data_IF_459589603071
#
_entry.id   IF_459589603071
#
_cell.length_a   1.000
_cell.length_b   1.000
_cell.length_c   1.000
_cell.angle_alpha   90.00
_cell.angle_beta   90.00
_cell.angle_gamma   90.00
#
_symmetry.space_group_name_H-M   'P 1'
#
loop_
_entity.id
_entity.type
_entity.pdbx_description
1 polymer ?
#
# COMPACT_ATOMS: atom_id res chain seq x y z
N UNK A 1 7.47 24.33 2.78
CA UNK A 1 6.85 23.44 3.57
C UNK A 1 7.87 21.75 2.52
N UNK A 2 8.27 20.75 2.93
CA UNK A 2 8.45 19.51 2.31
C UNK A 2 6.82 18.81 2.42
N UNK A 3 6.44 18.90 1.16
CA UNK A 3 5.49 17.91 1.20
C UNK A 3 5.90 16.21 0.46
N UNK A 4 6.15 15.25 1.76
CA UNK A 4 6.21 14.50 1.47
C UNK A 4 5.06 13.41 1.76
N UNK A 5 5.32 11.99 0.53
CA UNK A 5 4.18 11.05 0.84
C UNK A 5 4.36 10.29 1.01
N UNK A 6 4.91 9.60 1.66
CA UNK A 6 5.41 8.42 2.36
C UNK A 6 7.27 8.35 1.84
N UNK A 7 7.55 9.14 2.45
CA UNK A 7 9.08 9.16 2.37
C UNK A 7 9.54 10.05 0.81
N UNK A 8 8.68 9.93 -0.61
CA UNK A 8 9.05 10.88 -1.51
C UNK A 8 8.76 12.50 -1.19
N UNK A 9 9.74 13.11 -2.05
CA UNK A 9 9.77 14.42 -2.31
C UNK A 9 8.95 14.58 -3.30
N UNK A 10 7.99 15.35 -3.09
CA UNK A 10 7.08 16.05 -4.28
C UNK A 10 7.28 17.42 -4.82
N UNK A 11 8.44 17.87 -4.58
CA UNK A 11 9.06 18.93 -4.78
C UNK A 11 10.03 18.70 -6.54
N UNK A 12 10.41 17.18 -6.43
CA UNK A 12 11.22 17.06 -7.27
C UNK A 12 10.41 15.62 -8.36
N UNK A 13 11.30 15.24 -9.78
CA UNK A 13 10.72 14.43 -10.47
C UNK A 13 10.96 13.08 -9.32
N UNK A 14 9.47 12.41 -9.44
CA UNK A 14 9.08 11.46 -8.97
C UNK A 14 9.06 10.44 -9.79
N UNK A 15 10.32 9.21 -9.48
CA UNK A 15 10.37 7.68 -10.69
C UNK A 15 9.39 6.93 -10.21
N UNK A 16 9.51 5.62 -10.90
CA UNK A 16 8.52 4.52 -10.66
C UNK A 16 9.11 3.85 -9.77
N UNK A 17 10.36 3.77 -9.37
CA UNK A 17 11.22 3.53 -7.84
C UNK A 17 10.27 3.92 -7.18
N UNK A 18 10.32 5.36 -7.01
CA UNK A 18 9.91 5.62 -5.57
C UNK A 18 8.59 5.60 -5.50
N UNK A 19 7.68 5.57 -6.66
CA UNK A 19 6.14 5.56 -6.14
C UNK A 19 6.21 3.87 -5.92
N UNK A 20 7.08 3.20 -6.28
CA UNK A 20 6.55 1.26 -5.76
C UNK A 20 7.59 1.47 -4.24
N UNK A 21 8.23 2.41 -3.86
CA UNK A 21 8.55 1.97 -2.69
C UNK A 21 7.59 2.77 -1.39
N UNK A 22 6.73 3.85 -2.04
CA UNK A 22 5.84 4.54 -1.43
C UNK A 22 4.45 3.72 -1.38
N UNK A 23 4.49 2.92 -2.00
CA UNK A 23 3.27 1.61 -2.53
C UNK A 23 3.47 0.33 -1.13
N UNK A 24 4.85 0.39 -1.37
CA UNK A 24 5.17 -0.42 0.59
C UNK A 24 4.93 -0.06 0.87
N UNK A 25 5.41 1.30 1.72
CA UNK A 25 5.30 2.24 2.70
C UNK A 25 3.83 2.03 3.70
N UNK A 26 3.33 2.98 2.15
CA UNK A 26 1.59 2.97 1.95
C UNK A 26 1.17 1.87 2.62
N UNK A 27 1.11 0.81 2.34
CA UNK A 27 0.39 -0.74 2.81
C UNK A 27 0.81 -0.76 4.01
N UNK A 28 2.01 -0.72 4.07
CA UNK A 28 2.53 -0.97 5.71
C UNK A 28 2.07 0.09 7.02
N UNK A 29 2.05 0.96 6.64
CA UNK A 29 0.98 2.23 7.22
C UNK A 29 -0.31 1.98 7.83
N UNK A 30 -0.64 1.74 6.20
CA UNK A 30 -2.38 1.16 6.40
C UNK A 30 -2.92 0.05 7.12
N UNK A 31 -1.45 -1.03 6.78
CA UNK A 31 -2.30 -2.10 7.84
C UNK A 31 -1.84 -2.32 9.51
N UNK A 32 -0.97 -1.66 9.54
CA UNK A 32 -0.79 -1.03 10.69
C UNK A 32 -1.89 -0.21 11.44
N UNK A 33 -2.50 0.78 10.68
CA UNK A 33 -3.46 1.60 11.15
C UNK A 33 -4.58 0.42 11.52
N UNK A 34 -5.08 -0.30 10.88
CA UNK A 34 -6.37 -1.22 10.80
C UNK A 34 -5.91 -2.50 11.76
N UNK A 35 -5.00 -2.83 12.67
CA UNK A 35 -4.36 -3.35 13.33
C UNK A 35 -4.63 -2.84 14.86
N UNK A 36 -4.14 -1.83 14.60
CA UNK A 36 -4.33 -0.94 16.08
C UNK A 36 -6.32 -0.91 16.02
N UNK A 37 -6.09 -0.22 15.27
CA UNK A 37 -7.91 -0.13 15.09
C UNK A 37 -8.75 -1.09 15.58
N UNK A 38 -8.29 -2.54 15.15
CA UNK A 38 -8.94 -3.73 15.62
C UNK A 38 -9.07 -3.82 16.80
N UNK A 39 -7.45 -4.24 17.28
CA UNK A 39 -6.93 -4.78 18.77
C UNK A 39 -8.38 -3.57 19.70
N UNK A 40 -7.91 -1.93 19.13
CA UNK A 40 -8.67 -1.23 20.29
C UNK A 40 -10.11 -2.08 20.32
N UNK A 41 -10.47 -1.99 19.24
CA UNK A 41 -12.14 -2.65 19.23
C UNK A 41 -13.00 -4.22 19.64
N UNK A 42 -11.80 -4.93 19.42
CA UNK A 42 -11.44 -6.64 19.67
C UNK A 42 -12.57 -6.82 18.59
N UNK A 43 -12.24 -6.67 17.27
CA UNK A 43 -12.61 -6.96 16.12
C UNK A 43 -12.81 -8.05 15.40
N UNK A 44 -11.61 -9.32 16.26
CA UNK A 44 -10.99 -10.46 15.42
C UNK A 44 -11.93 -11.70 15.48
N UNK A 45 -12.14 -12.58 14.95
CA UNK A 45 -13.41 -14.15 14.89
C UNK A 45 -12.39 -14.65 16.28
N UNK A 46 -10.53 -14.53 16.23
CA UNK A 46 -10.35 -15.47 17.16
C UNK A 46 -8.63 -14.73 17.19
N UNK A 47 -8.15 -15.12 17.92
CA UNK A 47 -6.52 -14.92 17.99
C UNK A 47 -6.14 -15.00 17.10
N UNK A 48 -5.87 -16.50 16.53
CA UNK A 48 -5.52 -16.71 15.66
C UNK A 48 -5.45 -16.29 13.91
N UNK A 49 -6.55 -15.24 13.98
CA UNK A 49 -6.91 -14.63 12.32
C UNK A 49 -6.05 -13.19 13.19
N UNK A 50 -6.27 -12.76 14.32
CA UNK A 50 -5.20 -11.57 14.57
C UNK A 50 -3.63 -11.83 14.44
N UNK A 51 -2.55 -12.92 14.84
CA UNK A 51 -1.63 -13.60 14.51
C UNK A 51 -1.41 -13.24 13.10
N UNK A 52 -2.18 -14.30 12.57
CA UNK A 52 -2.35 -14.26 10.77
C UNK A 52 -2.14 -12.92 9.78
N UNK A 53 -2.81 -11.91 10.46
CA UNK A 53 -2.74 -10.44 9.96
C UNK A 53 -1.46 -10.00 10.49
N UNK A 54 -1.33 -9.88 12.12
CA UNK A 54 -0.31 -9.31 12.51
C UNK A 54 1.20 -9.87 11.87
N UNK A 55 1.12 -11.13 11.10
CA UNK A 55 2.33 -11.60 10.67
C UNK A 55 2.41 -11.65 9.35
N UNK A 56 1.78 -10.55 8.94
CA UNK A 56 1.84 -10.25 7.19
C UNK A 56 2.92 -9.46 6.56
N UNK A 57 3.71 -10.62 5.87
CA UNK A 57 4.62 -9.73 5.23
C UNK A 57 4.42 -8.71 3.99
N UNK A 58 4.19 -7.73 4.15
CA UNK A 58 3.71 -7.02 3.20
C UNK A 58 4.52 -6.73 2.03
N UNK A 59 5.98 -6.57 1.92
CA UNK A 59 6.72 -6.88 0.72
C UNK A 59 6.72 -8.28 0.35
N UNK A 60 6.45 -8.77 0.66
CA UNK A 60 6.70 -10.23 0.13
C UNK A 60 4.95 -10.54 -0.66
N UNK A 61 3.94 -9.95 0.05
CA UNK A 61 2.55 -9.88 -0.68
C UNK A 61 2.65 -8.46 -1.97
N UNK A 62 3.40 -7.41 -2.13
CA UNK A 62 3.39 -6.55 -3.34
C UNK A 62 4.58 -7.34 -4.44
N UNK A 63 5.50 -8.01 -3.87
CA UNK A 63 6.10 -8.53 -4.77
C UNK A 63 5.30 -9.96 -5.55
N UNK A 64 4.51 -10.10 -4.70
CA UNK A 64 3.57 -11.58 -5.18
C UNK A 64 3.12 -10.72 -6.46
N UNK A 65 2.28 -9.57 -5.98
CA UNK A 65 1.17 -9.00 -7.06
C UNK A 65 1.70 -8.60 -7.99
N UNK A 66 3.05 -7.93 -8.28
CA UNK A 66 4.06 -8.03 -9.60
C UNK A 66 3.87 -9.13 -10.26
N UNK A 67 4.71 -10.20 -9.62
CA UNK A 67 4.53 -11.53 -10.38
C UNK A 67 3.26 -11.97 -10.87
N UNK A 68 2.16 -11.58 -10.17
CA UNK A 68 0.94 -11.98 -11.08
C UNK A 68 0.54 -11.27 -11.94
N UNK A 69 0.53 -10.26 -12.13
CA UNK A 69 0.71 -9.43 -13.24
C UNK A 69 1.51 -9.43 -14.39
N UNK A 70 2.53 -10.11 -14.14
CA UNK A 70 4.07 -10.23 -14.69
C UNK A 70 4.76 -9.01 -15.21
N UNK A 71 4.58 -7.93 -14.25
CA UNK A 71 5.43 -6.61 -13.89
C UNK A 71 6.31 -7.20 -13.28
N UNK A 72 7.35 -6.60 -14.13
CA UNK A 72 9.15 -6.06 -13.45
C UNK A 72 8.81 -5.23 -11.57
N UNK A 73 9.33 -6.01 -10.50
CA UNK A 73 9.57 -5.30 -9.16
C UNK A 73 10.24 -4.88 -8.94
N UNK A 74 11.57 -4.76 -9.85
CA UNK A 74 12.93 -4.10 -10.28
C UNK A 74 12.89 -3.07 -10.58
N UNK A 75 12.44 -2.75 -11.99
CA UNK A 75 12.13 -2.05 -13.10
C UNK A 75 10.48 -1.53 -13.00
N UNK A 76 9.86 -1.24 -12.81
CA UNK A 76 8.43 -1.21 -12.75
C UNK A 76 8.11 0.35 -13.92
N UNK A 77 6.87 -0.28 -14.42
CA UNK A 77 6.67 0.49 -15.56
C UNK A 77 5.49 1.56 -14.89
N UNK A 78 5.04 2.64 -15.42
CA UNK A 78 3.34 3.52 -14.83
C UNK A 78 2.49 2.65 -14.78
N UNK A 79 2.13 1.91 -16.27
CA UNK A 79 0.98 0.74 -16.23
C UNK A 79 1.44 -0.14 -15.08
N UNK A 80 2.67 -0.49 -14.74
CA UNK A 80 2.82 -1.81 -13.97
C UNK A 80 2.00 -1.09 -12.22
N UNK A 81 2.70 0.06 -12.36
CA UNK A 81 2.30 0.61 -11.15
C UNK A 81 0.98 1.01 -10.85
N UNK A 82 0.19 1.35 -12.19
CA UNK A 82 -1.19 1.15 -11.93
C UNK A 82 -2.37 -0.31 -11.76
N UNK A 83 -1.52 -0.86 -12.27
CA UNK A 83 -2.35 -2.69 -12.13
C UNK A 83 -2.17 -2.87 -10.80
N UNK A 84 -1.07 -3.02 -9.85
CA UNK A 84 -0.80 -3.00 -8.89
C UNK A 84 -1.14 -2.01 -7.80
N UNK A 85 -1.38 -0.89 -7.46
CA UNK A 85 -2.29 -0.30 -7.00
C UNK A 85 -3.65 -0.46 -7.17
N UNK A 86 -4.19 -0.65 -8.01
CA UNK A 86 -5.89 -1.38 -8.07
C UNK A 86 -5.85 -2.40 -7.56
N UNK A 87 -4.78 -3.63 -7.43
CA UNK A 87 -4.76 -4.99 -6.96
C UNK A 87 -4.57 -4.78 -5.18
N UNK A 88 -4.22 -3.44 -4.96
CA UNK A 88 -3.77 -3.37 -3.35
C UNK A 88 -5.22 -3.12 -2.75
N UNK A 89 -5.83 -2.25 -3.93
CA UNK A 89 -7.24 -1.51 -2.97
C UNK A 89 -8.40 -2.85 -3.13
N UNK A 90 -8.47 -4.05 -4.17
CA UNK A 90 -9.10 -4.94 -4.02
C UNK A 90 -8.38 -5.82 -2.96
N UNK A 91 -7.48 -5.88 -2.76
CA UNK A 91 -7.30 -6.50 -1.13
C UNK A 91 -7.40 -6.13 -0.37
N UNK A 92 -7.23 -4.67 -0.03
CA UNK A 92 -7.18 -4.04 0.74
C UNK A 92 -9.20 -3.88 1.39
N UNK A 93 -10.03 -3.81 0.16
CA UNK A 93 -11.34 -3.22 0.77
C UNK A 93 -11.92 -4.98 1.53
N UNK A 94 -11.41 -5.62 1.55
CA UNK A 94 -11.73 -7.39 1.99
C UNK A 94 -11.34 -7.60 3.27
N UNK A 95 -10.15 -6.48 4.34
CA UNK A 95 -9.93 -6.76 4.98
C UNK A 95 -10.05 -5.55 6.10
N UNK A 96 -9.93 -4.28 5.80
CA UNK A 96 -9.85 -3.17 6.40
C UNK A 96 -11.18 -1.91 6.31
N UNK A 97 -11.04 -0.74 7.62
CA UNK A 97 -11.84 0.17 7.63
C UNK A 97 -11.68 0.88 6.19
N UNK A 98 -13.12 0.91 5.20
CA UNK A 98 -12.95 1.74 4.30
C UNK A 98 -12.49 3.01 4.12
N UNK A 99 -12.43 3.92 5.78
CA UNK A 99 -11.88 5.25 5.46
C UNK A 99 -10.61 5.15 5.19
N UNK A 100 -9.72 4.13 6.13
CA UNK A 100 -8.31 3.92 6.17
C UNK A 100 -7.69 3.20 4.83
N UNK A 101 -8.50 2.48 4.44
CA UNK A 101 -8.44 2.69 2.32
C UNK A 101 -8.24 3.78 1.69
N UNK A 102 -9.57 4.48 2.00
CA UNK A 102 -9.75 5.35 0.93
C UNK A 102 -8.68 6.58 1.37
N UNK A 103 -8.03 7.08 2.80
CA UNK A 103 -7.51 7.64 2.98
C UNK A 103 -5.69 7.62 2.44
N UNK A 104 -5.38 6.23 2.43
CA UNK A 104 -3.83 6.44 1.79
C UNK A 104 -3.95 5.80 0.22
N UNK A 105 -5.14 5.57 -0.47
CA UNK A 105 -5.59 5.56 -1.56
C UNK A 105 -5.30 7.11 -2.57
N UNK A 106 -6.34 7.92 -1.88
CA UNK A 106 -6.01 9.00 -2.00
C UNK A 106 -4.88 9.55 -2.17
N UNK A 107 -4.29 9.86 -0.71
CA UNK A 107 -2.73 10.03 -0.93
C UNK A 107 -1.58 9.32 -1.73
N UNK A 108 -1.86 8.04 -2.36
CA UNK A 108 -0.89 7.72 -3.10
C UNK A 108 -1.78 8.07 -4.53
N UNK A 109 -2.21 8.47 -4.88
CA UNK A 109 -2.86 8.84 -6.12
C UNK A 109 -2.16 9.69 -6.72
N UNK A 110 -2.28 10.98 -5.55
CA UNK A 110 -1.47 12.27 -5.61
C UNK A 110 -0.19 12.05 -5.71
N UNK A 111 0.62 11.33 -5.78
CA UNK A 111 1.72 10.79 -5.72
C UNK A 111 1.89 10.10 -7.09
N UNK A 112 1.05 9.28 -7.59
CA UNK A 112 1.24 8.19 -8.79
C UNK A 112 0.96 9.54 -9.79
N UNK A 113 0.40 10.45 -9.57
CA UNK A 113 -0.39 11.55 -10.77
C UNK A 113 1.22 12.38 -10.85
N UNK A 114 1.72 12.57 -10.06
CA UNK A 114 3.92 13.25 -10.21
C UNK A 114 4.32 12.59 -10.82
N UNK A 115 4.26 10.74 -11.34
CA UNK A 115 5.00 10.32 -11.69
C UNK A 115 5.24 10.44 -13.64
N UNK A 116 5.77 11.14 -14.12
CA UNK A 116 6.46 11.50 -15.15
C UNK A 116 6.41 10.13 -16.16
#
# INVERSE_FOLDING_TARGET
MCDKIYDVDLTDDVTPLEVRDAMIRCFVQAHAEVMQEMKEYHKFDSEEEFKKMEQMNVSALIRSIFGDIGADFDNPTKEDLAKVMNKLVDYAVNFRNPEIVKKHYDEMMLLFNKLK
#
